data_IF_558203247028
#
_entry.id   IF_558203247028
#
_cell.length_a   1.000
_cell.length_b   1.000
_cell.length_c   1.000
_cell.angle_alpha   90.00
_cell.angle_beta   90.00
_cell.angle_gamma   90.00
#
_symmetry.space_group_name_H-M   'P 1'
#
loop_
_entity.id
_entity.type
_entity.pdbx_description
1 polymer ?
#
# COMPACT_ATOMS: atom_id res chain seq x y z
N UNK A 1 -3.26 -16.52 -11.65
CA UNK A 1 -3.42 -15.14 -11.06
C UNK A 1 -4.89 -14.94 -10.88
N UNK A 2 -5.73 -14.84 -11.41
CA UNK A 2 -7.43 -14.76 -11.02
C UNK A 2 -7.59 -15.32 -9.93
N UNK A 3 -6.80 -17.11 -9.35
CA UNK A 3 -6.95 -17.46 -8.11
C UNK A 3 -6.70 -16.66 -6.97
N UNK A 4 -5.44 -16.07 -7.74
CA UNK A 4 -4.68 -15.60 -6.41
C UNK A 4 -5.17 -13.87 -6.06
N UNK A 5 -5.88 -13.75 -6.75
CA UNK A 5 -6.42 -11.91 -6.81
C UNK A 5 -7.68 -12.77 -5.83
N UNK A 6 -8.35 -13.54 -6.18
CA UNK A 6 -9.81 -13.85 -4.78
C UNK A 6 -9.20 -14.50 -3.91
N UNK A 7 -8.11 -15.32 -3.61
CA UNK A 7 -7.40 -15.14 -2.13
C UNK A 7 -6.72 -14.37 -1.66
N UNK A 8 -6.56 -13.35 -1.79
CA UNK A 8 -5.64 -12.62 -1.78
C UNK A 8 -6.50 -10.86 -1.22
N UNK A 9 -6.62 -9.77 -2.43
CA UNK A 9 -6.97 -8.25 -2.35
C UNK A 9 -8.15 -9.27 -2.04
N UNK A 10 -9.39 -9.57 -2.73
CA UNK A 10 -10.75 -9.55 -2.49
C UNK A 10 -11.24 -10.13 -1.19
N UNK A 11 -10.00 -10.61 -0.15
CA UNK A 11 -10.69 -10.82 1.22
C UNK A 11 -10.81 -9.06 1.65
N UNK A 12 -10.13 -8.09 1.71
CA UNK A 12 -9.62 -7.13 2.55
C UNK A 12 -10.67 -5.67 1.22
N UNK A 13 -10.94 -5.80 -0.37
CA UNK A 13 -11.28 -5.08 -1.44
C UNK A 13 -12.03 -5.90 -1.30
N UNK A 14 -13.66 -6.12 -1.03
CA UNK A 14 -14.62 -6.40 -1.60
C UNK A 14 -15.05 -5.98 -3.18
N UNK A 15 -14.57 -5.89 -4.23
CA UNK A 15 -14.70 -5.27 -5.25
C UNK A 15 -16.02 -6.13 -5.81
N UNK A 16 -15.75 -7.56 -6.45
CA UNK A 16 -16.53 -8.41 -7.09
C UNK A 16 -17.14 -9.88 -6.46
N UNK A 17 -18.16 -10.15 -6.61
CA UNK A 17 -19.36 -11.53 -6.06
C UNK A 17 -18.25 -12.14 -7.02
N UNK A 18 -17.70 -13.09 -6.32
CA UNK A 18 -16.83 -13.97 -6.48
C UNK A 18 -17.57 -15.09 -7.47
N UNK A 19 -18.95 -15.51 -7.26
CA UNK A 19 -19.78 -16.75 -8.38
C UNK A 19 -20.17 -16.42 -9.20
N UNK A 20 -20.47 -14.69 -9.27
CA UNK A 20 -21.02 -14.15 -10.87
C UNK A 20 -20.05 -13.79 -11.80
N UNK A 21 -18.75 -13.57 -10.97
CA UNK A 21 -17.35 -13.28 -11.52
C UNK A 21 -17.11 -14.15 -12.01
N UNK A 22 -16.55 -16.05 -12.03
CA UNK A 22 -16.49 -16.98 -12.17
C UNK A 22 -17.14 -17.16 -13.16
N UNK A 23 -18.64 -17.25 -13.15
CA UNK A 23 -19.53 -17.62 -14.30
C UNK A 23 -19.14 -16.34 -15.81
N UNK A 24 -19.29 -15.07 -15.74
CA UNK A 24 -19.09 -14.14 -16.41
C UNK A 24 -17.31 -14.89 -17.25
N UNK A 25 -16.62 -15.31 -16.56
CA UNK A 25 -14.68 -15.18 -16.31
C UNK A 25 -15.17 -16.67 -17.49
N UNK A 26 -15.79 -17.40 -17.23
CA UNK A 26 -15.73 -18.82 -18.43
C UNK A 26 -16.50 -18.59 -19.43
N UNK A 27 -17.61 -17.47 -19.04
CA UNK A 27 -17.85 -17.33 -20.67
C UNK A 27 -16.81 -16.16 -22.00
N UNK A 28 -16.37 -15.44 -20.74
CA UNK A 28 -15.01 -14.55 -21.66
C UNK A 28 -14.32 -15.50 -22.35
N UNK A 29 -13.81 -16.50 -21.73
CA UNK A 29 -12.68 -17.37 -22.39
C UNK A 29 -13.46 -18.14 -23.66
N UNK A 30 -14.70 -18.15 -23.85
CA UNK A 30 -15.17 -19.11 -24.54
C UNK A 30 -15.68 -17.77 -25.87
N UNK A 31 -14.89 -16.98 -25.53
CA UNK A 31 -16.16 -15.97 -26.61
C UNK A 31 -15.28 -14.44 -26.33
N UNK A 32 -13.88 -14.14 -26.31
CA UNK A 32 -13.55 -13.16 -25.97
C UNK A 32 -13.43 -11.77 -26.94
N UNK A 33 -13.60 -12.25 -28.29
CA UNK A 33 -13.75 -10.97 -29.41
C UNK A 33 -15.50 -10.45 -29.45
N UNK A 34 -16.40 -11.33 -28.65
CA UNK A 34 -17.60 -10.80 -28.85
C UNK A 34 -17.93 -10.81 -26.90
N UNK A 35 -16.99 -10.30 -26.40
CA UNK A 35 -17.22 -9.85 -24.71
C UNK A 35 -17.37 -8.47 -24.52
N UNK A 36 -18.48 -7.96 -23.80
CA UNK A 36 -18.36 -6.58 -23.67
C UNK A 36 -17.19 -5.96 -22.91
N UNK A 37 -16.68 -4.80 -23.52
CA UNK A 37 -15.17 -4.06 -22.72
C UNK A 37 -15.21 -3.64 -21.40
N UNK A 38 -17.04 -3.78 -20.64
CA UNK A 38 -16.12 -3.72 -18.89
C UNK A 38 -15.76 -4.97 -18.64
N UNK A 39 -16.12 -6.43 -18.81
CA UNK A 39 -15.91 -7.46 -18.10
C UNK A 39 -14.54 -7.96 -19.12
N UNK A 40 -14.04 -7.77 -20.44
CA UNK A 40 -12.37 -7.58 -20.45
C UNK A 40 -11.89 -7.12 -19.87
N UNK A 41 -11.97 -5.68 -19.26
CA UNK A 41 -11.27 -4.97 -18.64
C UNK A 41 -10.93 -5.48 -16.78
N UNK A 42 -12.40 -6.19 -16.64
CA UNK A 42 -12.41 -6.56 -15.10
C UNK A 42 -11.64 -7.96 -15.20
N UNK A 43 -11.20 -8.52 -16.05
CA UNK A 43 -11.02 -9.94 -16.33
C UNK A 43 -9.16 -9.49 -16.63
N UNK A 44 -8.66 -8.69 -17.37
CA UNK A 44 -7.49 -8.44 -17.29
C UNK A 44 -6.65 -7.90 -15.92
N UNK A 45 -7.38 -6.84 -15.29
CA UNK A 45 -7.37 -6.09 -14.16
C UNK A 45 -7.27 -7.08 -13.03
N UNK A 46 -8.23 -8.17 -13.08
CA UNK A 46 -8.01 -8.98 -11.92
C UNK A 46 -6.64 -9.96 -12.15
N UNK A 47 -6.48 -10.39 -13.54
CA UNK A 47 -4.75 -11.27 -13.54
C UNK A 47 -4.54 -10.05 -13.22
N UNK A 48 -4.05 -8.83 -13.73
CA UNK A 48 -2.53 -8.11 -13.41
C UNK A 48 -2.87 -7.99 -11.85
N UNK A 49 -3.40 -7.79 -10.92
CA UNK A 49 -3.31 -7.75 -9.66
C UNK A 49 -2.91 -9.05 -9.50
N UNK A 50 -3.57 -9.76 -9.33
CA UNK A 50 -3.25 -11.45 -9.12
C UNK A 50 -1.59 -12.43 -9.75
N UNK A 51 -1.15 -11.20 -11.10
CA UNK A 51 0.26 -11.80 -11.23
C UNK A 51 1.25 -10.97 -10.30
N UNK A 52 0.75 -10.44 -9.59
CA UNK A 52 1.66 -9.55 -8.20
C UNK A 52 2.39 -10.53 -7.09
N UNK A 53 1.48 -11.44 -7.44
CA UNK A 53 1.58 -12.35 -5.37
C UNK A 53 2.25 -14.10 -6.55
N UNK A 54 2.12 -13.84 -7.99
CA UNK A 54 2.77 -15.24 -8.44
C UNK A 54 4.46 -15.38 -8.33
N UNK A 55 4.74 -16.44 -8.02
CA UNK A 55 6.60 -16.73 -7.93
C UNK A 55 7.01 -16.15 -8.95
N UNK A 56 7.78 -15.49 -9.32
CA UNK A 56 8.74 -15.30 -10.88
C UNK A 56 9.11 -16.01 -11.62
N UNK A 57 8.24 -16.79 -12.26
CA UNK A 57 8.96 -17.92 -13.32
C UNK A 57 9.42 -16.97 -14.36
N UNK A 58 10.54 -17.55 -14.44
CA UNK A 58 11.60 -17.33 -15.55
C UNK A 58 11.18 -16.51 -16.25
N UNK A 59 11.59 -14.89 -16.44
CA UNK A 59 11.86 -14.19 -17.88
C UNK A 59 10.40 -14.19 -18.91
N UNK A 60 9.55 -13.61 -18.34
CA UNK A 60 9.20 -12.57 -19.91
C UNK A 60 8.59 -11.38 -19.35
N UNK A 61 9.56 -10.34 -19.36
CA UNK A 61 9.38 -8.87 -18.93
C UNK A 61 8.06 -8.41 -19.80
N UNK A 62 7.63 -9.34 -21.30
CA UNK A 62 6.39 -8.69 -21.69
C UNK A 62 5.39 -8.86 -20.88
N UNK A 63 5.12 -9.94 -19.74
CA UNK A 63 3.65 -10.11 -18.76
C UNK A 63 3.58 -8.52 -18.17
N UNK A 64 4.77 -8.15 -17.72
CA UNK A 64 4.68 -6.42 -17.11
C UNK A 64 4.21 -5.44 -17.75
N UNK A 65 4.82 -5.65 -19.15
CA UNK A 65 4.53 -4.70 -20.17
C UNK A 65 2.88 -4.75 -20.42
N UNK A 66 2.34 -6.26 -20.54
CA UNK A 66 1.08 -6.08 -20.97
C UNK A 66 0.57 -5.38 -19.83
N UNK A 67 0.73 -6.17 -18.48
CA UNK A 67 -0.15 -5.55 -17.30
C UNK A 67 -0.01 -3.68 -17.21
N UNK A 68 0.78 -3.17 -17.52
CA UNK A 68 0.62 -1.67 -17.82
C UNK A 68 -0.18 -1.41 -18.64
N UNK A 69 0.47 -1.77 -19.96
CA UNK A 69 -0.78 -1.24 -21.01
C UNK A 69 -2.69 -1.81 -20.43
N UNK A 70 -3.08 -2.74 -19.75
CA UNK A 70 -4.09 -3.25 -19.50
C UNK A 70 -4.89 -1.92 -18.31
N UNK A 71 -3.39 -1.44 -17.89
CA UNK A 71 -4.06 -0.73 -16.42
C UNK A 71 -4.44 0.81 -17.52
N UNK A 72 -3.38 1.00 -18.61
CA UNK A 72 -3.39 2.53 -19.39
C UNK A 72 -4.56 2.34 -20.26
N UNK A 73 -5.12 1.52 -20.51
CA UNK A 73 -6.40 1.18 -21.21
C UNK A 73 -7.57 1.29 -20.06
N UNK A 74 -7.28 0.74 -19.08
CA UNK A 74 -8.76 0.83 -18.41
C UNK A 74 -8.58 2.45 -17.65
N UNK A 75 -7.93 3.05 -17.65
CA UNK A 75 -7.86 4.12 -17.07
C UNK A 75 -8.35 5.46 -18.23
N UNK A 76 -7.72 5.08 -19.33
CA UNK A 76 -8.21 5.29 -20.85
C UNK A 76 -10.00 5.67 -21.21
N UNK A 77 -10.19 4.32 -20.90
CA UNK A 77 -11.67 3.71 -20.96
C UNK A 77 -12.48 4.45 -19.85
N UNK A 78 -11.97 4.53 -18.15
CA UNK A 78 -12.37 5.21 -17.23
C UNK A 78 -13.48 6.87 -17.81
N UNK A 79 -11.78 7.42 -18.24
CA UNK A 79 -11.82 8.86 -18.79
C UNK A 79 -11.87 9.56 -19.86
N UNK A 80 -12.63 8.39 -20.89
CA UNK A 80 -13.17 8.55 -22.14
C UNK A 80 -14.31 9.53 -22.59
N UNK A 81 -14.96 10.03 -23.86
CA UNK A 81 -15.99 10.36 -24.05
C UNK A 81 -17.59 9.48 -23.54
N UNK A 82 -18.26 10.44 -23.46
CA UNK A 82 -19.78 8.94 -22.89
C UNK A 82 -19.36 8.58 -21.42
N UNK A 83 -18.63 9.72 -19.92
CA UNK A 83 -18.94 9.11 -18.71
C UNK A 83 -20.36 8.68 -18.31
N UNK A 84 -21.07 8.93 -18.65
CA UNK A 84 -22.49 8.41 -18.04
C UNK A 84 -23.20 7.19 -18.16
N UNK A 85 -22.65 6.15 -19.55
CA UNK A 85 -22.26 4.51 -19.81
C UNK A 85 -21.62 3.54 -18.43
N UNK A 86 -20.94 4.33 -17.86
CA UNK A 86 -19.60 4.01 -16.88
C UNK A 86 -19.70 4.60 -15.42
N UNK A 87 -21.31 5.42 -15.06
CA UNK A 87 -21.51 5.14 -13.76
C UNK A 87 -22.66 4.13 -13.34
N UNK A 88 -21.80 3.52 -13.52
CA UNK A 88 -22.73 2.19 -12.90
C UNK A 88 -22.20 0.97 -12.01
N UNK A 89 -22.27 0.30 -11.51
CA UNK A 89 -21.76 -0.53 -10.28
C UNK A 89 -20.42 -1.28 -11.48
N UNK A 90 -20.22 -1.87 -12.66
CA UNK A 90 -19.74 -2.22 -13.00
C UNK A 90 -18.04 -1.24 -13.39
N UNK A 91 -18.76 0.18 -13.96
CA UNK A 91 -17.92 1.55 -13.99
C UNK A 91 -16.90 1.20 -12.77
N UNK A 92 -17.49 1.51 -11.48
CA UNK A 92 -16.97 1.12 -10.01
C UNK A 92 -16.28 0.46 -9.49
N UNK A 93 -16.26 -0.86 -10.11
CA UNK A 93 -15.66 -2.21 -10.03
C UNK A 93 -14.41 -1.70 -10.59
N UNK A 94 -14.25 -1.37 -11.34
CA UNK A 94 -13.35 -0.95 -12.76
C UNK A 94 -12.14 -0.72 -12.07
N UNK A 95 -13.15 0.88 -11.43
CA UNK A 95 -11.87 2.12 -10.99
C UNK A 95 -11.27 1.17 -9.89
N UNK A 96 -11.61 0.89 -8.97
CA UNK A 96 -11.16 0.14 -7.43
C UNK A 96 -10.00 -0.92 -7.78
N UNK A 97 -10.17 -1.60 -8.97
CA UNK A 97 -9.41 -2.38 -10.00
C UNK A 97 -8.18 -1.89 -10.39
N UNK A 98 -8.98 -1.08 -11.00
CA UNK A 98 -7.66 0.03 -11.29
C UNK A 98 -6.57 0.85 -10.03
N UNK A 99 -7.40 1.19 -9.11
CA UNK A 99 -6.75 2.12 -8.12
C UNK A 99 -5.46 0.99 -7.62
N UNK A 100 -6.05 -0.01 -7.19
CA UNK A 100 -5.59 -1.27 -6.64
C UNK A 100 -4.14 -1.70 -7.55
N UNK A 101 -4.37 -1.64 -8.75
CA UNK A 101 -3.53 -2.07 -9.63
C UNK A 101 -2.34 -0.96 -10.05
N UNK A 102 -2.80 0.19 -9.91
CA UNK A 102 -1.99 1.38 -9.99
C UNK A 102 -0.59 1.31 -9.03
N UNK A 103 -1.78 1.27 -7.48
CA UNK A 103 -0.96 0.96 -6.63
C UNK A 103 0.48 0.00 -6.50
N UNK A 104 -0.21 -1.10 -6.82
CA UNK A 104 0.78 -2.14 -6.76
C UNK A 104 1.83 -2.09 -7.86
N UNK A 105 1.18 -1.53 -8.86
CA UNK A 105 2.57 -1.13 -10.11
C UNK A 105 2.86 0.21 -10.13
N UNK A 106 3.58 0.84 -9.01
CA UNK A 106 3.61 2.56 -9.37
C UNK A 106 3.54 2.98 -10.12
N UNK A 107 1.92 3.12 -10.67
CA UNK A 107 1.61 3.63 -12.31
C UNK A 107 0.86 4.88 -12.19
N UNK A 108 1.68 5.88 -11.98
CA UNK A 108 0.98 7.39 -11.76
C UNK A 108 0.66 7.29 -9.85
N UNK A 109 1.22 6.76 -9.27
CA UNK A 109 1.10 6.66 -7.45
C UNK A 109 1.18 7.98 -7.12
N UNK A 110 1.43 9.36 -7.04
CA UNK A 110 1.83 10.85 -6.53
C UNK A 110 -0.46 10.75 -7.25
N UNK A 111 -0.83 10.39 -8.35
CA UNK A 111 -2.46 11.14 -8.75
C UNK A 111 -3.06 9.75 -8.40
N UNK A 112 -2.75 9.07 -7.31
CA UNK A 112 -3.76 7.76 -6.88
C UNK A 112 -4.86 8.76 -5.67
N UNK A 113 -4.63 9.54 -5.20
CA UNK A 113 -5.15 10.30 -4.03
C UNK A 113 -6.30 11.31 -5.12
N UNK A 114 -5.74 11.97 -5.84
CA UNK A 114 -7.14 12.23 -6.83
C UNK A 114 -7.91 11.46 -7.59
N UNK A 115 -7.46 10.48 -7.96
CA UNK A 115 -7.99 9.37 -8.46
C UNK A 115 -9.28 8.64 -7.54
N UNK A 116 -9.04 8.74 -6.18
CA UNK A 116 -9.80 8.30 -5.35
C UNK A 116 -10.75 9.32 -4.97
N UNK A 117 -10.83 10.61 -5.28
CA UNK A 117 -11.50 11.75 -5.43
C UNK A 117 -12.63 11.74 -6.32
N UNK A 118 -12.08 11.21 -7.53
CA UNK A 118 -12.70 11.27 -8.21
C UNK A 118 -14.02 9.81 -8.06
N UNK A 119 -13.17 8.83 -7.97
CA UNK A 119 -13.76 7.70 -7.64
C UNK A 119 -15.18 7.55 -6.59
N UNK A 120 -15.15 8.57 -5.25
CA UNK A 120 -15.94 8.58 -4.12
C UNK A 120 -16.76 9.35 -4.46
N UNK A 121 -16.51 10.69 -5.52
CA UNK A 121 -17.62 11.41 -5.71
C UNK A 121 -18.68 10.56 -6.89
N UNK A 122 -18.01 9.98 -7.72
CA UNK A 122 -18.85 8.77 -9.04
C UNK A 122 -19.62 8.08 -7.93
N UNK A 123 -19.09 7.19 -7.00
CA UNK A 123 -19.73 6.55 -5.95
C UNK A 123 -21.03 7.18 -5.55
N UNK A 124 -21.03 8.06 -4.88
CA UNK A 124 -21.90 9.39 -4.63
C UNK A 124 -23.15 9.43 -5.24
N UNK A 125 -22.70 10.29 -6.50
CA UNK A 125 -22.92 10.05 -7.64
C UNK A 125 -24.51 9.00 -7.97
N UNK A 126 -24.19 8.09 -7.93
CA UNK A 126 -24.95 6.78 -8.36
C UNK A 126 -25.76 6.30 -6.56
N UNK A 127 -25.22 6.76 -5.70
CA UNK A 127 -26.10 6.81 -4.50
C UNK A 127 -25.25 5.79 -3.38
N UNK A 128 -24.23 5.25 -3.82
CA UNK A 128 -23.75 4.21 -2.45
C UNK A 128 -23.24 4.59 -1.04
N UNK A 129 -23.16 5.97 -1.34
CA UNK A 129 -23.49 6.32 0.17
C UNK A 129 -24.93 6.58 1.14
N UNK A 130 -26.09 5.98 0.31
CA UNK A 130 -26.82 5.97 0.73
C UNK A 130 -27.45 4.17 1.03
N UNK A 131 -27.62 3.79 1.99
CA UNK A 131 -27.88 2.54 2.34
C UNK A 131 -29.26 1.86 1.26
N UNK A 132 -29.33 1.13 0.90
CA UNK A 132 -30.20 0.37 0.34
C UNK A 132 -31.41 0.26 0.81
N UNK A 133 -31.89 0.22 2.04
CA UNK A 133 -33.02 0.49 2.49
C UNK A 133 -33.73 1.53 2.61
N UNK A 134 -32.84 2.39 2.42
CA UNK A 134 -33.59 3.95 2.00
C UNK A 134 -33.87 4.32 0.42
N UNK A 135 -33.77 3.29 -0.65
CA UNK A 135 -33.43 3.44 -1.72
C UNK A 135 -34.99 2.61 -2.31
N UNK A 136 -34.99 2.71 -3.78
CA UNK A 136 -35.88 1.90 -4.69
C UNK A 136 -35.86 0.37 -4.15
N UNK A 137 -36.60 -0.63 -3.86
CA UNK A 137 -36.54 -1.97 -4.04
C UNK A 137 -35.56 -1.75 -4.94
N UNK A 138 -34.96 -3.08 -4.21
CA UNK A 138 -33.61 -4.06 -5.16
C UNK A 138 -33.67 -5.79 -4.70
N UNK A 139 -32.91 -6.10 -5.34
CA UNK A 139 -32.46 -7.65 -4.89
C UNK A 139 -31.68 -7.80 -3.39
N UNK A 140 -31.79 -8.65 -2.52
CA UNK A 140 -30.91 -8.82 -1.68
C UNK A 140 -29.25 -8.77 -2.14
N UNK A 141 -28.84 -9.08 -2.99
CA UNK A 141 -27.75 -9.77 -3.61
C UNK A 141 -27.37 -7.67 -4.18
N UNK A 142 -28.10 -6.74 -4.91
CA UNK A 142 -27.85 -6.14 -5.03
C UNK A 142 -27.73 -4.56 -4.05
N UNK A 143 -28.15 -5.09 -3.16
CA UNK A 143 -27.96 -4.15 -2.11
C UNK A 143 -26.84 -4.28 -1.16
N UNK A 144 -26.23 -5.99 -1.09
CA UNK A 144 -24.96 -6.21 -0.61
C UNK A 144 -23.92 -5.81 -1.52
N UNK A 145 -23.87 -5.88 -2.35
CA UNK A 145 -22.92 -5.59 -3.46
C UNK A 145 -23.00 -3.94 -3.28
N UNK A 146 -23.91 -3.00 -3.16
CA UNK A 146 -23.82 -1.50 -2.78
C UNK A 146 -22.98 -1.58 -2.04
N UNK A 147 -23.18 -2.36 -0.04
CA UNK A 147 -22.44 -1.93 0.80
C UNK A 147 -21.62 -2.19 0.68
N UNK A 148 -21.00 -3.70 0.01
CA UNK A 148 -19.37 -4.24 0.55
C UNK A 148 -18.60 -3.09 -0.86
N UNK A 149 -18.99 -2.75 -1.83
CA UNK A 149 -18.67 -1.87 -3.19
C UNK A 149 -18.20 -0.23 -2.34
N UNK A 150 -19.09 0.18 -1.66
CA UNK A 150 -19.14 1.63 -1.22
C UNK A 150 -17.89 1.63 0.26
N UNK A 151 -18.00 -0.09 1.22
CA UNK A 151 -16.83 0.13 2.04
C UNK A 151 -15.44 -0.35 1.36
N UNK A 152 -15.58 -0.57 0.41
CA UNK A 152 -14.13 -0.88 -0.38
C UNK A 152 -13.56 0.42 -0.93
N UNK A 153 -14.15 1.62 -1.42
CA UNK A 153 -14.13 2.95 -1.97
C UNK A 153 -13.45 3.40 -0.73
N UNK A 154 -14.30 3.40 0.64
CA UNK A 154 -13.69 3.91 1.97
C UNK A 154 -12.42 3.90 2.34
N UNK A 155 -12.18 2.45 2.06
CA UNK A 155 -10.84 2.11 1.79
C UNK A 155 -9.68 2.33 1.33
N UNK A 156 -9.88 2.38 -0.22
CA UNK A 156 -8.98 2.99 -1.34
C UNK A 156 -9.07 4.94 -0.35
N UNK A 157 -9.52 5.22 -0.55
CA UNK A 157 -9.48 6.90 -0.10
C UNK A 157 -9.06 6.86 1.24
N UNK A 158 -9.55 6.48 2.16
CA UNK A 158 -8.68 6.23 3.70
C UNK A 158 -6.69 6.01 3.49
N UNK A 159 -6.53 4.65 2.86
CA UNK A 159 -5.45 4.53 2.61
C UNK A 159 -4.50 5.38 1.64
N UNK A 160 -5.01 5.90 0.24
CA UNK A 160 -4.48 6.81 -0.47
C UNK A 160 -4.30 8.24 0.12
N UNK A 161 -5.06 8.49 0.83
CA UNK A 161 -4.80 9.66 1.46
C UNK A 161 -3.88 9.84 2.93
N UNK A 162 -3.76 8.39 3.49
CA UNK A 162 -2.13 8.28 4.37
C UNK A 162 -0.78 8.56 3.58
N UNK A 163 -1.02 7.65 2.11
CA UNK A 163 -0.08 7.79 1.35
C UNK A 163 0.80 9.00 0.85
N UNK A 164 -0.48 9.89 0.88
CA UNK A 164 -0.22 11.09 0.02
C UNK A 164 -0.44 12.39 1.17
N UNK A 165 -0.41 11.79 2.54
CA UNK A 165 -0.15 13.04 3.23
C UNK A 165 -1.28 13.95 3.40
N UNK A 166 -2.31 13.71 2.40
CA UNK A 166 -3.60 14.57 2.29
C UNK A 166 -4.94 14.14 3.01
N UNK A 167 -5.93 14.79 3.35
CA UNK A 167 -7.14 14.89 4.27
C UNK A 167 -7.82 14.13 3.10
N UNK A 168 -8.78 12.69 3.56
CA UNK A 168 -9.26 12.10 3.02
C UNK A 168 -10.97 12.79 2.61
N UNK A 169 -11.11 14.07 2.68
CA UNK A 169 -12.18 14.78 2.20
C UNK A 169 -13.55 13.95 2.50
N UNK A 170 -14.00 12.92 3.31
CA UNK A 170 -14.97 12.42 3.53
C UNK A 170 -15.18 12.44 5.60
N UNK A 171 -16.55 12.39 5.90
CA UNK A 171 -16.66 12.20 7.14
C UNK A 171 -17.67 10.89 7.51
N UNK A 172 -17.90 10.55 8.43
CA UNK A 172 -19.05 9.53 8.86
C UNK A 172 -20.02 9.95 8.64
N UNK A 173 -20.14 11.56 8.71
CA UNK A 173 -21.36 11.69 8.98
C UNK A 173 -22.37 12.03 7.16
N UNK A 174 -21.06 11.92 6.33
CA UNK A 174 -21.49 12.03 5.34
C UNK A 174 -22.26 10.90 4.53
N UNK A 175 -22.65 9.85 5.33
CA UNK A 175 -23.42 8.56 4.41
C UNK A 175 -24.14 8.05 5.66
N UNK A 176 -25.19 7.49 5.22
CA UNK A 176 -25.98 6.34 5.94
C UNK A 176 -25.63 4.76 6.06
N UNK A 177 -24.91 4.45 4.69
CA UNK A 177 -24.28 2.83 3.97
C UNK A 177 -24.12 2.30 5.07
N UNK A 178 -25.14 1.03 5.70
CA UNK A 178 -24.36 0.07 6.87
C UNK A 178 -23.51 -1.06 5.70
N UNK A 179 -22.71 -1.40 7.41
CA UNK A 179 -21.89 -2.56 7.28
C UNK A 179 -22.64 -3.66 5.95
N UNK A 180 -21.50 -4.24 5.54
CA UNK A 180 -22.40 -5.53 4.44
C UNK A 180 -22.28 -6.57 5.45
N UNK A 181 -23.64 -7.90 4.94
CA UNK A 181 -23.38 -8.98 6.18
C UNK A 181 -22.57 -10.07 5.68
N UNK A 182 -22.13 -10.10 7.16
CA UNK A 182 -21.38 -11.35 7.44
C UNK A 182 -21.67 -12.42 7.14
N UNK A 183 -21.34 -12.64 5.90
CA UNK A 183 -21.46 -13.80 4.57
C UNK A 183 -20.70 -14.13 3.31
N UNK A 184 -20.58 -15.63 3.40
CA UNK A 184 -20.09 -15.94 2.06
C UNK A 184 -20.63 -15.55 0.72
N UNK A 185 -19.84 -15.28 -0.53
CA UNK A 185 -20.34 -15.32 -1.75
C UNK A 185 -21.73 -16.00 -2.05
N UNK A 186 -21.55 -17.63 -1.73
CA UNK A 186 -22.41 -18.30 -2.60
C UNK A 186 -23.90 -18.65 -1.46
N UNK A 187 -23.57 -17.87 -0.41
CA UNK A 187 -24.85 -17.47 0.28
C UNK A 187 -25.66 -16.35 -0.42
N UNK A 188 -24.94 -15.51 -0.64
CA UNK A 188 -25.63 -13.92 -1.45
C UNK A 188 -26.36 -14.27 -2.81
N UNK A 189 -27.41 -14.95 -2.74
CA UNK A 189 -27.90 -15.35 -4.37
C UNK A 189 -28.83 -14.37 -5.02
N UNK A 190 -29.54 -14.61 -5.71
CA UNK A 190 -30.50 -13.22 -6.75
C UNK A 190 -31.40 -14.13 -6.21
N UNK A 191 -32.35 -15.44 -6.08
CA UNK A 191 -32.95 -15.65 -5.34
C UNK A 191 -33.09 -15.43 -3.86
N UNK A 192 -32.13 -15.09 -3.14
CA UNK A 192 -32.41 -14.89 -1.45
C UNK A 192 -33.63 -14.05 -1.69
N UNK A 193 -34.16 -14.12 -0.57
CA UNK A 193 -35.38 -12.68 -0.08
C UNK A 193 -35.39 -12.25 1.15
N UNK A 194 -34.14 -13.17 2.03
CA UNK A 194 -33.74 -12.40 3.32
C UNK A 194 -32.48 -13.06 3.31
N UNK A 195 -31.74 -12.37 4.18
CA UNK A 195 -29.81 -13.19 4.07
C UNK A 195 -29.87 -12.75 5.64
N UNK A 196 -29.53 -13.99 6.52
CA UNK A 196 -29.20 -14.12 7.79
C UNK A 196 -27.59 -14.10 8.40
N UNK A 197 -26.84 -12.68 8.85
CA UNK A 197 -26.03 -12.65 9.14
C UNK A 197 -25.12 -13.56 9.68
N UNK A 198 -24.07 -14.39 9.72
CA UNK A 198 -23.53 -14.93 11.10
C UNK A 198 -22.68 -14.54 11.25
N UNK A 199 -22.35 -14.77 13.06
CA UNK A 199 -21.53 -14.08 14.13
C UNK A 199 -20.35 -13.28 13.89
N UNK A 200 -20.14 -12.67 14.33
CA UNK A 200 -18.69 -11.98 14.55
C UNK A 200 -17.81 -12.92 14.45
N UNK A 201 -17.69 -13.58 15.05
CA UNK A 201 -16.44 -14.55 15.46
C UNK A 201 -16.44 -15.86 14.42
N UNK A 202 -17.24 -15.87 13.25
CA UNK A 202 -17.27 -16.76 12.39
C UNK A 202 -16.86 -16.31 10.98
N UNK A 203 -15.56 -16.97 10.93
CA UNK A 203 -14.74 -16.59 9.60
C UNK A 203 -15.96 -16.51 8.05
N UNK A 204 -16.15 -15.64 7.41
CA UNK A 204 -16.58 -15.84 6.14
C UNK A 204 -15.74 -14.77 4.98
N UNK A 205 -16.10 -14.59 4.03
CA UNK A 205 -15.26 -13.63 2.87
C UNK A 205 -16.12 -12.38 2.79
N UNK A 206 -16.49 -11.49 4.00
CA UNK A 206 -16.90 -10.29 4.57
C UNK A 206 -16.25 -10.07 5.61
N UNK A 207 -15.30 -10.95 6.47
CA UNK A 207 -15.07 -10.47 8.03
C UNK A 207 -13.66 -9.49 8.02
N UNK A 208 -12.71 -10.06 6.90
CA UNK A 208 -11.68 -9.04 7.21
C UNK A 208 -12.06 -7.19 6.75
N UNK A 209 -13.03 -7.30 5.57
CA UNK A 209 -13.36 -5.58 4.98
C UNK A 209 -13.92 -5.25 6.27
N UNK A 210 -15.08 -5.68 7.05
CA UNK A 210 -15.92 -5.68 8.32
C UNK A 210 -14.40 -5.08 9.47
N UNK A 211 -14.00 -6.19 9.49
CA UNK A 211 -12.70 -5.22 10.52
C UNK A 211 -12.10 -4.13 9.84
N UNK A 212 -12.04 -3.78 8.73
CA UNK A 212 -10.97 -2.40 8.46
C UNK A 212 -12.36 -1.44 8.04
N UNK A 213 -13.82 -1.99 8.03
CA UNK A 213 -14.41 -0.76 8.45
C UNK A 213 -14.90 0.02 9.71
N UNK A 214 -14.71 -1.36 10.77
CA UNK A 214 -14.63 -1.01 12.11
C UNK A 214 -14.12 0.10 12.84
N UNK A 215 -12.64 0.10 11.89
CA UNK A 215 -11.77 0.71 12.81
C UNK A 215 -11.26 2.13 11.89
N UNK A 216 -12.28 1.85 10.45
CA UNK A 216 -12.49 3.32 9.97
C UNK A 216 -12.59 4.73 10.37
N UNK A 217 -13.15 4.69 11.35
CA UNK A 217 -13.50 6.25 12.66
C UNK A 217 -12.21 6.58 13.03
N UNK A 218 -11.26 5.82 13.65
CA UNK A 218 -10.45 6.30 14.53
C UNK A 218 -9.24 6.62 13.13
N UNK A 219 -8.93 5.96 12.49
CA UNK A 219 -8.47 6.04 11.00
C UNK A 219 -8.92 7.35 10.33
N UNK A 220 -9.59 7.67 10.05
CA UNK A 220 -10.40 8.88 9.54
C UNK A 220 -10.18 10.21 10.53
N UNK A 221 -10.02 10.41 11.71
CA UNK A 221 -9.69 10.72 12.94
C UNK A 221 -8.51 11.48 13.13
N UNK A 222 -7.47 9.87 12.83
CA UNK A 222 -5.69 9.80 12.80
C UNK A 222 -5.66 11.12 11.79
N UNK A 223 -6.04 10.79 10.13
CA UNK A 223 -5.98 11.56 9.20
C UNK A 223 -6.46 13.24 9.39
N UNK A 224 -7.27 13.05 10.05
CA UNK A 224 -8.26 14.70 10.05
C UNK A 224 -6.83 15.51 11.07
N UNK A 225 -6.48 14.93 11.90
CA UNK A 225 -5.56 15.39 13.11
C UNK A 225 -3.99 15.66 12.35
N UNK A 226 -3.39 14.65 11.88
CA UNK A 226 -2.17 14.84 11.40
C UNK A 226 -2.06 15.97 10.20
N UNK A 227 -3.34 16.11 9.22
CA UNK A 227 -3.27 16.97 7.98
C UNK A 227 -4.25 18.17 8.84
N UNK A 228 -4.55 18.50 10.15
CA UNK A 228 -4.90 19.64 10.53
C UNK A 228 -4.27 20.79 9.69
N UNK A 229 -4.38 22.26 9.39
CA UNK A 229 -3.70 23.10 9.12
C UNK A 229 -3.29 24.19 10.52
N UNK A 230 -4.79 24.25 11.48
CA UNK A 230 -4.52 25.40 12.52
C UNK A 230 -4.56 24.61 14.14
N UNK A 231 -4.51 22.97 14.10
CA UNK A 231 -4.77 22.53 15.27
C UNK A 231 -3.22 21.81 15.50
N UNK A 232 -2.78 22.23 16.75
CA UNK A 232 -1.43 21.38 17.12
C UNK A 232 -1.87 19.57 17.42
N UNK A 233 -1.49 18.67 17.13
CA UNK A 233 -1.42 17.13 17.15
C UNK A 233 -1.13 17.32 18.99
N UNK A 234 -2.18 16.89 20.13
CA UNK A 234 -1.75 16.78 21.11
C UNK A 234 -1.74 15.54 21.55
N UNK A 235 -0.90 15.52 22.68
CA UNK A 235 -0.22 14.16 22.80
C UNK A 235 -1.09 13.03 23.72
N UNK A 236 -1.96 13.50 24.11
CA UNK A 236 -3.10 12.46 24.99
C UNK A 236 -3.63 11.87 23.08
N UNK A 237 -3.99 12.99 22.79
CA UNK A 237 -5.11 12.27 21.04
C UNK A 237 -4.54 10.87 20.52
N UNK A 238 -2.88 11.56 20.62
CA UNK A 238 -1.82 10.23 19.77
C UNK A 238 -1.80 9.09 20.66
N UNK A 239 -1.77 8.57 21.78
CA UNK A 239 -2.04 8.12 23.11
C UNK A 239 -2.79 6.80 22.51
N UNK A 240 -4.22 7.45 22.97
CA UNK A 240 -5.36 7.17 22.58
C UNK A 240 -6.17 6.72 21.72
N UNK A 241 -5.61 7.23 20.24
CA UNK A 241 -5.50 6.97 18.65
C UNK A 241 -5.11 5.45 18.40
N UNK A 242 -3.91 5.53 19.00
CA UNK A 242 -2.88 4.39 18.84
C UNK A 242 -3.08 3.81 19.85
N UNK A 243 -3.69 3.21 20.87
CA UNK A 243 -4.37 2.27 21.77
C UNK A 243 -5.89 1.99 21.08
N UNK A 244 -6.50 2.38 20.43
CA UNK A 244 -7.52 2.14 19.10
C UNK A 244 -6.90 1.22 18.46
N UNK A 245 -5.77 1.67 17.33
CA UNK A 245 -5.74 1.03 16.22
C UNK A 245 -4.96 -0.08 16.96
N UNK A 246 -3.96 -0.03 18.17
CA UNK A 246 -3.39 -1.22 18.40
C UNK A 246 -4.55 -2.38 19.42
N UNK A 247 -5.36 -1.72 19.70
CA UNK A 247 -6.79 -2.92 20.10
C UNK A 247 -7.58 -3.82 18.99
N UNK A 248 -7.99 -3.30 17.68
CA UNK A 248 -8.41 -3.48 16.35
C UNK A 248 -6.63 -4.55 15.77
N UNK A 249 -5.99 -4.18 15.87
CA UNK A 249 -4.56 -5.09 15.62
C UNK A 249 -4.74 -6.47 16.64
N UNK A 250 -5.04 -6.49 18.11
CA UNK A 250 -5.04 -7.33 19.15
C UNK A 250 -6.48 -8.09 18.76
N UNK A 251 -7.22 -7.62 18.24
CA UNK A 251 -8.64 -8.58 17.89
C UNK A 251 -8.56 -8.98 16.78
N UNK A 252 -8.13 -8.61 15.81
CA UNK A 252 -7.87 -9.48 14.70
C UNK A 252 -7.10 -10.58 14.30
N UNK A 253 -5.95 -10.14 15.32
CA UNK A 253 -4.82 -11.48 15.97
C UNK A 253 -5.87 -12.32 16.55
N UNK A 254 -6.49 -12.17 17.19
CA UNK A 254 -7.15 -13.00 17.97
C UNK A 254 -7.94 -13.77 17.16
N UNK A 255 -9.19 -13.82 16.24
CA UNK A 255 -10.13 -13.84 15.27
C UNK A 255 -9.22 -14.78 14.77
N UNK A 256 -7.97 -14.30 13.50
CA UNK A 256 -6.99 -15.14 12.92
C UNK A 256 -6.88 -16.17 13.35
N UNK A 257 -6.24 -15.89 15.09
CA UNK A 257 -5.73 -17.21 15.50
C UNK A 257 -6.75 -18.30 15.70
N UNK A 258 -7.85 -18.20 16.20
CA UNK A 258 -8.98 -18.84 16.24
C UNK A 258 -9.60 -19.17 14.92
N UNK A 259 -9.71 -18.43 13.62
CA UNK A 259 -10.12 -19.43 12.72
C UNK A 259 -9.01 -19.55 11.58
N UNK A 260 -7.95 -20.10 11.89
CA UNK A 260 -6.58 -20.52 11.63
C UNK A 260 -6.86 -21.52 10.64
N UNK A 261 -7.75 -22.49 11.04
CA UNK A 261 -7.92 -24.00 10.60
C UNK A 261 -9.09 -23.75 9.58
N UNK A 262 -9.84 -22.32 9.92
CA UNK A 262 -11.54 -21.72 8.90
C UNK A 262 -10.97 -21.22 7.90
N UNK A 263 -9.42 -21.26 7.46
CA UNK A 263 -8.97 -20.52 6.02
C UNK A 263 -8.09 -19.50 6.07
N UNK A 264 -7.74 -18.86 7.23
CA UNK A 264 -7.27 -17.42 7.25
C UNK A 264 -5.50 -17.90 7.28
N UNK A 265 -5.01 -17.20 5.51
CA UNK A 265 -3.33 -17.85 5.31
C UNK A 265 -2.36 -16.49 5.84
N UNK A 266 -1.31 -16.85 6.11
CA UNK A 266 0.18 -16.11 6.19
C UNK A 266 -0.54 -14.66 5.46
N UNK A 267 -1.06 -14.29 4.42
CA UNK A 267 -1.39 -13.48 3.44
C UNK A 267 -1.98 -12.92 4.16
N UNK A 268 -3.40 -12.87 4.39
CA UNK A 268 -4.13 -12.44 4.92
C UNK A 268 -4.18 -11.64 6.02
N UNK A 269 -3.17 -12.28 7.16
CA UNK A 269 -2.61 -11.84 8.68
C UNK A 269 -1.79 -10.44 8.18
N UNK A 270 -0.87 -10.46 7.22
CA UNK A 270 0.16 -9.66 6.99
C UNK A 270 -0.54 -8.52 6.09
N UNK A 271 -1.43 -8.61 5.03
CA UNK A 271 -2.13 -7.85 4.33
C UNK A 271 -2.93 -6.75 5.76
N UNK A 272 -3.73 -7.28 6.17
CA UNK A 272 -4.46 -6.69 7.18
C UNK A 272 -3.77 -6.11 8.46
N UNK A 273 -2.81 -6.43 9.19
CA UNK A 273 -2.22 -5.82 9.64
C UNK A 273 -1.25 -5.13 9.43
N UNK A 274 -0.82 -4.65 8.05
CA UNK A 274 -0.17 -4.19 6.99
C UNK A 274 -0.84 -2.63 7.20
N UNK A 275 -2.53 -2.52 6.61
CA UNK A 275 -3.37 -1.75 6.11
C UNK A 275 -3.68 -0.67 7.47
N UNK A 276 -3.77 -1.74 9.21
CA UNK A 276 -3.69 -0.85 10.15
C UNK A 276 -2.58 -0.40 10.71
N UNK A 277 -1.64 -1.37 10.43
CA UNK A 277 -0.15 -0.45 11.62
C UNK A 277 0.19 1.07 10.86
N UNK A 278 0.64 0.98 9.46
CA UNK A 278 0.62 2.07 8.72
C UNK A 278 0.04 3.21 9.56
N UNK A 279 -0.84 3.70 10.12
CA UNK A 279 -1.16 4.79 10.56
C UNK A 279 -0.19 5.48 11.91
N UNK A 280 0.36 4.09 12.53
CA UNK A 280 0.81 4.43 13.78
C UNK A 280 1.97 5.23 13.22
N UNK A 281 3.19 5.00 12.66
CA UNK A 281 3.98 5.75 11.95
C UNK A 281 3.93 6.93 11.78
N UNK A 282 3.23 7.89 10.90
CA UNK A 282 2.74 9.36 10.73
C UNK A 282 2.06 9.94 12.37
N UNK A 283 1.07 9.41 13.00
CA UNK A 283 0.58 9.62 14.25
C UNK A 283 1.90 9.96 15.33
N UNK A 284 2.92 9.12 15.33
CA UNK A 284 3.71 9.04 16.06
C UNK A 284 4.79 10.04 16.37
N UNK A 285 4.92 10.21 14.43
CA UNK A 285 6.04 11.09 14.17
C UNK A 285 6.48 12.26 14.70
N UNK A 286 6.15 13.16 14.93
CA UNK A 286 6.04 14.23 15.64
C UNK A 286 6.85 14.39 16.83
N UNK A 287 6.11 13.04 17.72
CA UNK A 287 6.80 13.08 19.16
C UNK A 287 7.92 12.05 19.28
N UNK A 288 8.24 10.95 18.55
CA UNK A 288 9.29 10.56 17.86
C UNK A 288 10.50 11.11 17.75
N UNK A 289 10.39 12.16 17.50
CA UNK A 289 11.24 12.47 16.46
C UNK A 289 11.91 13.78 17.57
N UNK A 290 10.91 14.26 18.86
CA UNK A 290 11.43 14.93 20.13
C UNK A 290 12.33 13.72 20.77
N UNK A 291 11.56 12.61 21.33
CA UNK A 291 12.52 11.46 22.25
C UNK A 291 13.85 11.68 22.71
N UNK A 292 14.67 12.45 21.50
CA UNK A 292 16.08 12.40 21.73
C UNK A 292 16.40 13.10 23.01
N UNK A 293 15.24 13.94 23.09
CA UNK A 293 15.42 15.84 23.64
C UNK A 293 14.69 15.64 25.50
N UNK A 294 13.17 14.87 25.12
CA UNK A 294 12.62 14.75 25.68
C UNK A 294 12.00 13.16 25.89
N UNK A 295 12.44 12.79 27.25
CA UNK A 295 12.22 11.44 27.64
C UNK A 295 10.87 10.80 27.81
N UNK A 296 9.91 11.92 27.76
CA UNK A 296 8.20 11.77 27.59
C UNK A 296 7.75 10.74 26.41
N UNK A 297 8.55 11.31 25.34
CA UNK A 297 8.29 10.84 23.89
C UNK A 297 8.72 9.55 23.52
N UNK A 298 9.16 8.56 24.33
CA UNK A 298 10.06 7.70 24.20
C UNK A 298 8.99 6.31 23.99
N UNK A 299 8.07 6.57 24.32
CA UNK A 299 6.94 5.53 24.14
C UNK A 299 6.01 5.59 22.45
N UNK A 300 6.03 6.85 22.03
CA UNK A 300 5.61 6.77 20.91
C UNK A 300 7.82 6.48 19.93
N UNK A 301 8.60 6.82 20.43
CA UNK A 301 9.74 6.50 19.17
C UNK A 301 9.61 4.88 19.47
N UNK A 302 9.28 3.63 20.77
CA UNK A 302 9.05 2.91 20.84
C UNK A 302 7.61 2.34 19.70
N UNK A 303 6.43 2.86 19.99
CA UNK A 303 5.22 2.37 18.42
C UNK A 303 5.70 2.39 17.70
N UNK A 304 6.64 3.27 17.01
CA UNK A 304 7.16 3.75 16.00
C UNK A 304 8.01 2.49 15.36
N UNK A 305 9.15 2.15 16.21
CA UNK A 305 10.00 1.30 16.02
C UNK A 305 8.96 -0.01 15.58
N UNK A 306 8.31 -0.52 16.96
CA UNK A 306 7.62 -1.86 16.27
C UNK A 306 6.25 -1.48 15.40
N UNK A 307 6.03 -1.05 15.06
CA UNK A 307 5.83 -0.15 13.93
C UNK A 307 6.31 -1.08 12.64
N UNK A 308 7.22 0.06 12.56
CA UNK A 308 8.47 -0.08 11.21
C UNK A 308 8.84 -1.99 11.26
N UNK A 309 9.18 -2.35 12.33
CA UNK A 309 9.56 -4.15 12.48
C UNK A 309 8.54 -4.63 11.64
N UNK A 310 7.97 -4.72 12.30
CA UNK A 310 6.28 -5.41 11.67
C UNK A 310 5.88 -5.33 10.10
N UNK A 311 5.89 -4.25 9.38
CA UNK A 311 6.14 -3.55 8.31
C UNK A 311 7.32 -4.26 7.57
N UNK A 312 8.24 -4.41 7.69
CA UNK A 312 9.47 -4.92 7.15
C UNK A 312 9.89 -6.32 7.45
N UNK A 313 9.18 -6.65 8.45
CA UNK A 313 9.26 -8.42 9.14
C UNK A 313 8.28 -8.84 8.81
N UNK A 314 6.94 -9.06 8.09
CA UNK A 314 5.84 -9.79 8.17
C UNK A 314 5.95 -11.07 8.24
N UNK A 315 5.33 -11.83 8.97
CA UNK A 315 4.99 -13.56 8.64
C UNK A 315 5.60 -14.23 6.82
N UNK A 316 6.00 -15.23 7.55
CA UNK A 316 6.83 -15.89 5.98
C UNK A 316 5.43 -15.77 4.95
N UNK A 317 5.22 -15.46 3.72
CA UNK A 317 4.49 -15.81 3.30
C UNK A 317 4.91 -15.42 1.39
N UNK A 318 5.11 -16.33 0.48
CA UNK A 318 5.65 -15.99 -0.95
C UNK A 318 4.98 -14.72 -1.64
N UNK A 319 3.68 -14.92 -1.81
CA UNK A 319 2.54 -14.07 -2.39
C UNK A 319 2.77 -12.40 -1.66
N UNK A 320 3.10 -12.35 -0.45
CA UNK A 320 3.34 -10.90 0.42
C UNK A 320 5.08 -10.50 -0.12
N UNK A 321 5.47 -11.35 0.13
CA UNK A 321 6.98 -11.31 -0.09
C UNK A 321 7.10 -10.71 -1.43
N UNK A 322 6.57 -11.54 -2.82
CA UNK A 322 6.43 -11.04 -4.14
C UNK A 322 6.05 -9.40 -4.09
N UNK A 323 5.06 -9.14 -3.38
CA UNK A 323 4.25 -8.00 -3.65
C UNK A 323 5.23 -6.83 -2.93
N UNK A 324 6.21 -7.08 -1.80
CA UNK A 324 7.03 -6.18 -1.13
C UNK A 324 7.94 -6.16 -2.00
N UNK A 325 8.28 -7.18 -3.01
CA UNK A 325 9.57 -6.92 -3.39
C UNK A 325 9.16 -5.96 -5.05
N UNK A 326 7.75 -6.10 -5.56
CA UNK A 326 7.18 -5.39 -6.81
C UNK A 326 6.33 -3.93 -6.44
N UNK A 327 5.57 -4.49 -5.46
CA UNK A 327 4.93 -3.56 -4.73
C UNK A 327 5.10 -2.22 -4.94
N UNK A 328 4.18 -1.15 -5.29
CA UNK A 328 4.22 0.51 -5.68
C UNK A 328 3.40 1.30 -4.28
N UNK A 329 2.72 2.19 -4.47
CA UNK A 329 2.55 3.08 -3.71
C UNK A 329 2.18 2.82 -2.37
N UNK A 330 1.28 2.36 -1.82
CA UNK A 330 0.79 1.97 -0.12
C UNK A 330 2.32 1.04 0.40
N UNK A 331 2.57 0.33 -0.27
CA UNK A 331 3.31 -1.08 -0.27
C UNK A 331 4.88 -0.25 -0.16
N UNK A 332 5.53 0.70 -0.90
CA UNK A 332 6.49 1.69 -1.10
C UNK A 332 6.32 2.17 -0.08
N UNK A 333 5.43 3.17 0.10
CA UNK A 333 5.27 4.14 1.20
C UNK A 333 5.70 3.28 2.46
N UNK A 334 5.16 2.70 2.86
CA UNK A 334 5.30 1.78 4.35
C UNK A 334 6.35 1.50 4.42
N UNK A 335 7.06 0.68 3.14
CA UNK A 335 9.08 0.48 3.71
C UNK A 335 9.46 1.73 3.89
N UNK A 336 9.11 2.98 2.98
CA UNK A 336 9.66 4.11 3.40
C UNK A 336 9.78 4.92 4.61
N UNK A 337 8.82 4.59 4.91
CA UNK A 337 8.35 5.42 6.82
C UNK A 337 8.96 4.28 7.97
N UNK A 338 9.09 3.01 7.37
CA UNK A 338 9.59 2.11 8.06
C UNK A 338 10.83 2.06 8.05
N UNK A 339 12.08 2.92 6.94
CA UNK A 339 13.53 2.78 7.00
C UNK A 339 13.81 3.61 7.53
N UNK A 340 13.17 5.56 7.19
CA UNK A 340 13.29 6.18 7.98
C UNK A 340 13.56 5.97 9.43
N UNK A 341 12.55 5.72 10.04
CA UNK A 341 12.42 5.29 11.44
C UNK A 341 13.63 3.96 11.89
N UNK A 342 13.31 3.20 11.42
CA UNK A 342 15.02 2.40 11.67
C UNK A 342 15.94 2.84 11.82
N UNK A 343 16.09 3.40 10.20
CA UNK A 343 17.45 4.38 10.47
C UNK A 343 17.81 5.12 11.20
N UNK A 344 17.13 6.31 11.61
CA UNK A 344 17.53 7.12 12.61
C UNK A 344 17.78 6.67 13.98
N UNK A 345 17.06 5.38 14.46
CA UNK A 345 17.27 4.71 15.41
C UNK A 345 18.43 3.88 15.64
N UNK A 346 18.69 3.40 14.82
CA UNK A 346 20.07 2.45 14.75
C UNK A 346 21.69 3.62 14.68
N UNK A 347 21.54 4.90 13.69
CA UNK A 347 22.50 6.14 14.12
C UNK A 347 22.59 6.82 15.71
N UNK A 348 21.09 7.16 15.73
CA UNK A 348 21.14 7.71 17.55
C UNK A 348 21.82 6.57 18.57
N UNK A 349 21.43 5.18 18.07
CA UNK A 349 21.87 4.01 19.53
C UNK A 349 23.34 4.13 18.75
N UNK A 350 23.90 4.09 18.10
CA UNK A 350 25.57 3.74 18.04
C UNK A 350 26.10 5.28 18.27
N UNK A 351 25.46 6.39 17.98
CA UNK A 351 26.19 7.30 18.36
C UNK A 351 26.28 7.80 20.28
N UNK A 352 24.72 7.46 20.45
CA UNK A 352 25.04 7.06 21.92
C UNK A 352 25.83 6.50 22.94
N UNK A 353 26.15 4.94 22.00
CA UNK A 353 26.57 4.36 22.82
C UNK A 353 28.57 4.24 23.03
N UNK A 354 28.68 5.11 21.72
CA UNK A 354 30.36 5.44 21.12
C UNK A 354 30.68 6.46 22.15
N UNK A 355 29.84 7.32 22.64
CA UNK A 355 30.05 8.64 23.79
C UNK A 355 30.39 8.33 24.87
N UNK A 356 29.37 7.07 25.47
CA UNK A 356 28.68 6.24 26.60
C UNK A 356 30.02 5.41 27.25
N UNK A 357 30.65 5.29 26.42
CA UNK A 357 32.02 4.23 25.97
C UNK A 357 31.32 2.58 26.02
N UNK A 358 30.13 2.50 25.74
CA UNK A 358 29.20 0.97 26.16
C UNK A 358 28.70 0.33 24.79
N UNK A 359 29.18 0.48 23.63
CA UNK A 359 29.26 -0.39 22.63
C UNK A 359 29.64 -1.45 23.19
N UNK A 360 30.42 -1.79 23.38
CA UNK A 360 30.68 -3.32 23.54
C UNK A 360 29.74 -4.10 24.70
N UNK A 361 29.44 -3.39 25.55
CA UNK A 361 28.33 -4.30 26.71
C UNK A 361 26.83 -4.13 26.00
N UNK A 362 26.35 -3.05 25.37
CA UNK A 362 24.91 -2.72 24.81
C UNK A 362 25.02 -3.31 22.92
N UNK A 363 25.68 -4.04 22.75
CA UNK A 363 25.92 -4.41 21.55
C UNK A 363 24.33 -5.53 21.17
N UNK A 364 23.72 -6.08 21.88
CA UNK A 364 22.88 -6.58 21.62
C UNK A 364 21.59 -5.60 21.45
N UNK A 365 20.99 -4.81 21.89
CA UNK A 365 20.36 -3.89 20.63
C UNK A 365 20.63 -3.13 19.69
N UNK A 366 21.84 -3.12 19.49
CA UNK A 366 22.07 -2.43 18.01
C UNK A 366 22.07 -3.95 16.87
N UNK A 367 22.35 -4.74 17.52
CA UNK A 367 22.91 -5.85 16.57
C UNK A 367 21.41 -6.28 15.49
N UNK A 368 20.80 -6.23 16.30
CA UNK A 368 18.87 -6.57 15.78
C UNK A 368 18.45 -5.36 14.86
N UNK A 369 18.84 -4.05 14.97
CA UNK A 369 18.55 -2.81 13.97
C UNK A 369 19.49 -3.12 13.07
N UNK A 370 20.83 -3.14 12.66
CA UNK A 370 21.93 -3.62 12.35
C UNK A 370 21.38 -4.76 10.87
N UNK A 371 20.68 -5.62 11.80
CA UNK A 371 20.30 -6.91 11.10
C UNK A 371 19.27 -6.64 10.09
N UNK A 372 18.20 -5.72 10.55
CA UNK A 372 16.56 -5.48 10.00
C UNK A 372 17.72 -4.68 8.74
N UNK A 373 18.36 -3.44 9.14
CA UNK A 373 18.82 -2.40 7.74
C UNK A 373 19.59 -3.47 6.83
N UNK A 374 20.41 -4.49 6.95
CA UNK A 374 20.67 -5.46 6.23
C UNK A 374 19.61 -5.81 5.51
N UNK A 375 18.52 -6.34 5.82
CA UNK A 375 16.99 -7.14 5.08
C UNK A 375 16.97 -6.05 4.04
N UNK A 376 16.33 -4.95 4.61
CA UNK A 376 15.98 -3.90 4.05
C UNK A 376 16.89 -3.33 2.63
N UNK A 377 18.40 -3.52 3.04
CA UNK A 377 19.06 -3.70 1.70
C UNK A 377 18.99 -4.41 0.95
N UNK A 378 19.17 -5.55 1.07
CA UNK A 378 18.40 -6.94 0.34
C UNK A 378 17.46 -6.73 -0.59
N UNK A 379 15.68 -6.24 -0.07
CA UNK A 379 14.99 -6.29 -0.41
C UNK A 379 14.56 -4.72 -1.15
N UNK A 380 15.57 -3.76 -1.11
CA UNK A 380 15.53 -2.31 -1.98
C UNK A 380 16.78 -2.97 -3.16
N UNK A 381 17.54 -3.61 -2.85
CA UNK A 381 18.16 -4.42 -4.33
C UNK A 381 17.44 -5.64 -4.94
N UNK A 382 16.50 -6.16 -4.70
CA UNK A 382 15.84 -6.80 -5.61
C UNK A 382 14.45 -6.14 -6.00
N UNK A 383 13.87 -5.13 -5.56
CA UNK A 383 13.21 -3.86 -5.98
C UNK A 383 13.74 -3.37 -7.32
N UNK A 384 14.95 -2.91 -7.16
CA UNK A 384 15.66 -2.76 -8.35
C UNK A 384 15.89 -3.67 -9.37
N UNK A 385 15.41 -5.06 -9.02
CA UNK A 385 15.77 -6.18 -10.34
C UNK A 385 14.57 -6.09 -10.72
N UNK A 386 13.56 -5.75 -9.86
CA UNK A 386 12.48 -6.47 -10.43
C UNK A 386 11.22 -4.92 -11.09
N UNK A 387 12.38 -4.35 -11.71
CA UNK A 387 12.01 -2.84 -11.87
C UNK A 387 11.90 -1.54 -11.22
N UNK A 388 12.36 -1.21 -10.17
CA UNK A 388 12.10 0.09 -9.56
C UNK A 388 13.59 0.50 -10.14
N UNK A 389 13.53 1.99 -10.56
CA UNK A 389 14.52 2.77 -11.25
C UNK A 389 15.10 3.92 -10.47
N UNK A 390 14.26 3.65 -9.03
CA UNK A 390 14.56 4.97 -8.02
C UNK A 390 15.86 4.30 -6.95
N UNK A 391 17.23 4.43 -7.25
CA UNK A 391 17.77 3.86 -6.79
C UNK A 391 18.19 4.59 -5.56
N UNK A 392 17.50 5.52 -4.82
CA UNK A 392 18.20 6.40 -3.41
C UNK A 392 18.04 5.91 -2.26
N UNK A 393 16.96 5.10 -2.33
CA UNK A 393 16.30 3.91 -1.06
C UNK A 393 17.83 3.11 -0.62
N UNK A 394 17.87 1.83 -1.56
CA UNK A 394 19.21 0.86 -1.84
C UNK A 394 20.74 2.07 -1.27
N UNK A 395 20.75 3.19 -1.92
CA UNK A 395 22.14 4.16 -1.87
C UNK A 395 21.68 4.60 -0.26
N UNK A 396 20.64 4.87 0.24
CA UNK A 396 20.75 5.34 1.45
C UNK A 396 21.11 4.68 2.72
N UNK A 397 20.26 3.59 2.39
CA UNK A 397 20.33 1.96 3.24
C UNK A 397 21.78 1.66 3.43
N UNK A 398 22.46 1.78 2.37
CA UNK A 398 24.02 1.00 2.53
C UNK A 398 25.49 2.29 3.08
N UNK A 399 24.50 3.63 2.67
CA UNK A 399 24.77 4.80 3.94
C UNK A 399 24.83 4.59 5.36
N UNK A 400 23.76 4.26 5.30
CA UNK A 400 23.42 4.17 6.87
C UNK A 400 24.23 3.60 7.45
N UNK A 401 24.13 1.86 6.77
CA UNK A 401 25.20 0.87 7.63
C UNK A 401 26.65 1.33 7.43
N UNK A 402 27.20 1.81 6.67
CA UNK A 402 28.44 2.41 6.53
C UNK A 402 29.15 3.41 7.83
N UNK A 403 27.97 4.40 7.90
CA UNK A 403 27.96 5.43 8.61
C UNK A 403 27.80 4.71 10.26
N UNK A 404 27.13 3.82 10.79
CA UNK A 404 26.84 2.88 11.85
C UNK A 404 28.19 2.31 12.04
N UNK A 405 29.03 1.87 10.91
CA UNK A 405 29.96 0.83 11.16
C UNK A 405 31.21 2.03 11.43
N UNK A 406 31.34 3.10 11.13
CA UNK A 406 32.89 3.83 10.70
C UNK A 406 32.47 4.28 12.39
N UNK A 407 30.91 4.53 12.82
CA UNK A 407 31.01 5.53 14.03
C UNK A 407 31.08 4.37 15.20
N UNK A 408 30.80 3.16 15.06
CA UNK A 408 31.20 1.76 15.76
C UNK A 408 32.74 1.67 16.16
N UNK A 409 33.48 2.07 15.15
CA UNK A 409 34.74 1.81 15.34
C UNK A 409 35.85 3.30 15.63
N UNK A 410 35.07 4.13 15.92
CA UNK A 410 35.47 5.61 16.17
C UNK A 410 36.24 6.46 14.73
N UNK A 411 35.83 5.99 13.65
CA UNK A 411 36.42 6.61 12.32
C UNK A 411 35.55 7.40 12.22
N UNK A 412 36.62 8.50 11.10
CA UNK A 412 35.26 9.28 10.09
C UNK A 412 34.66 8.86 9.55
N UNK A 413 33.36 9.11 9.05
CA UNK A 413 32.22 8.70 8.46
C UNK A 413 31.86 8.71 7.44
N UNK A 414 32.21 10.35 6.95
CA UNK A 414 32.36 10.93 5.39
C UNK A 414 33.02 10.12 4.68
N UNK A 415 34.69 9.43 4.71
CA UNK A 415 35.24 9.06 3.97
C UNK A 415 34.30 7.10 3.40
N UNK A 416 33.75 6.72 4.43
CA UNK A 416 32.87 5.59 4.57
C UNK A 416 31.72 6.17 3.65
N UNK A 417 30.73 6.45 3.82
CA UNK A 417 29.88 7.43 3.50
C UNK A 417 29.76 7.67 1.93
N UNK A 418 30.78 7.76 1.25
CA UNK A 418 31.24 8.67 0.38
C UNK A 418 31.54 7.31 -0.41
N UNK A 419 32.44 6.71 -0.06
CA UNK A 419 32.45 5.32 -0.42
C UNK A 419 31.57 4.35 -0.40
N UNK A 420 30.51 3.93 0.54
CA UNK A 420 29.40 3.19 0.04
C UNK A 420 28.32 3.84 -1.16
N UNK A 421 28.34 5.41 -0.92
CA UNK A 421 27.36 6.04 -1.81
C UNK A 421 27.75 5.04 -3.43
N UNK A 422 29.15 5.46 -3.41
CA UNK A 422 29.63 5.30 -4.99
C UNK A 422 29.22 3.46 -5.15
N UNK A 423 30.19 2.77 -4.56
CA UNK A 423 29.79 1.55 -4.65
C UNK A 423 28.35 0.92 -4.72
N UNK A 424 27.18 2.07 -4.39
CA UNK A 424 25.94 1.30 -4.36
C UNK A 424 24.94 1.77 -5.38
N UNK A 425 25.67 3.34 -6.28
CA UNK A 425 25.63 3.70 -7.11
C UNK A 425 25.59 2.27 -8.28
N UNK A 426 26.88 2.34 -8.34
CA UNK A 426 28.01 1.80 -9.57
C UNK A 426 27.26 0.10 -9.36
N UNK A 427 26.58 -0.14 -8.58
CA UNK A 427 25.85 -1.53 -8.35
C UNK A 427 24.75 -1.59 -9.14
N UNK A 428 23.63 -0.34 -8.79
CA UNK A 428 22.79 0.40 -9.66
C UNK A 428 23.01 -0.02 -11.09
N UNK A 429 23.67 0.73 -11.44
CA UNK A 429 23.97 1.14 -12.44
C UNK A 429 24.31 -0.51 -13.52
N UNK A 430 25.25 -1.33 -13.09
CA UNK A 430 24.90 -2.41 -13.47
C UNK A 430 23.40 -3.14 -13.96
N UNK A 431 23.43 -3.23 -12.80
CA UNK A 431 22.11 -4.03 -13.05
C UNK A 431 20.84 -3.40 -13.99
N UNK A 432 20.87 -1.65 -13.79
CA UNK A 432 19.51 -0.93 -14.31
C UNK A 432 20.37 -1.45 -16.15
N UNK A 433 21.57 -1.53 -16.45
CA UNK A 433 22.36 -1.62 -17.98
C UNK A 433 22.01 -3.23 -18.01
N UNK A 434 22.16 -4.24 -17.39
CA UNK A 434 21.80 -5.70 -17.69
C UNK A 434 19.82 -5.58 -18.27
N UNK A 435 19.38 -4.50 -17.44
CA UNK A 435 17.88 -4.51 -18.06
C UNK A 435 17.77 -4.02 -19.44
N UNK A 436 18.36 -2.98 -19.72
CA UNK A 436 18.36 -2.46 -20.79
C UNK A 436 18.50 -3.63 -22.00
N UNK A 437 19.96 -4.10 -21.90
CA UNK A 437 20.41 -4.94 -23.00
C UNK A 437 19.23 -6.34 -23.30
N UNK A 438 18.64 -7.24 -22.10
CA UNK A 438 17.57 -7.41 -22.57
C UNK A 438 16.37 -7.24 -23.09
N UNK A 439 16.27 -6.24 -22.66
CA UNK A 439 14.56 -5.29 -23.26
C UNK A 439 15.23 -4.89 -24.81
N UNK A 440 16.64 -4.52 -25.13
CA UNK A 440 16.69 -3.83 -26.56
C UNK A 440 16.98 -5.16 -27.50
N UNK A 441 16.86 -6.62 -26.92
CA UNK A 441 16.76 -7.97 -27.85
C UNK A 441 15.63 -8.36 -27.69
N UNK A 442 14.60 -7.60 -27.00
CA UNK A 442 13.09 -8.20 -27.03
C UNK A 442 12.37 -7.44 -28.08
N UNK A 443 13.33 -6.31 -28.74
CA UNK A 443 12.58 -5.43 -29.12
C UNK A 443 12.83 -5.37 -31.16
N UNK A 444 13.16 -6.49 -31.57
CA UNK A 444 13.74 -6.35 -33.07
C UNK A 444 12.42 -6.95 -33.96
N UNK A 445 11.73 -5.41 -34.31
CA UNK A 445 11.57 -6.02 -35.93
C UNK A 445 10.47 -4.47 -36.38
N UNK A 446 10.42 -3.83 -37.52
CA UNK A 446 11.09 -3.00 -37.98
C UNK A 446 11.17 -1.73 -38.15
N UNK A 447 11.94 -1.14 -38.46
CA UNK A 447 12.23 0.60 -38.71
C UNK A 447 10.70 0.74 -38.79
N UNK A 448 10.43 1.96 -38.14
CA UNK A 448 9.34 3.57 -38.41
C UNK A 448 10.59 4.26 -38.04
N UNK A 449 11.27 4.66 -39.16
CA UNK A 449 11.98 5.91 -39.10
C UNK A 449 11.06 7.32 -38.33
N UNK A 450 11.61 7.70 -37.19
CA UNK A 450 10.82 9.16 -36.29
C UNK A 450 11.83 10.05 -36.91
N UNK A 451 11.42 11.02 -37.72
CA UNK A 451 11.41 12.29 -38.23
C UNK A 451 12.08 13.03 -36.56
N UNK A 452 13.19 13.35 -36.56
CA UNK A 452 13.54 14.33 -35.59
C UNK A 452 12.73 15.43 -35.27
N UNK A 453 12.18 16.10 -34.73
CA UNK A 453 12.28 18.02 -34.03
C UNK A 453 12.60 17.40 -33.27
N UNK A 454 14.17 18.43 -32.68
CA UNK A 454 14.96 18.29 -31.68
C UNK A 454 14.17 20.17 -31.51
N UNK A 455 14.22 20.95 -30.23
CA UNK A 455 14.50 21.87 -29.97
C UNK A 455 13.34 21.95 -28.29
N UNK A 456 13.99 22.23 -27.00
CA UNK A 456 13.98 22.90 -26.28
C UNK A 456 12.57 23.31 -25.35
N UNK A 457 13.20 22.76 -24.17
CA UNK A 457 13.45 23.87 -22.92
C UNK A 457 13.33 23.32 -21.74
N UNK A 458 14.40 22.72 -20.94
CA UNK A 458 14.52 22.03 -19.71
C UNK A 458 14.05 23.51 -18.44
N UNK A 459 12.77 23.24 -18.40
CA UNK A 459 11.83 24.06 -17.10
C UNK A 459 12.31 22.67 -15.89
N UNK A 460 13.29 22.70 -15.44
CA UNK A 460 14.13 22.23 -13.98
C UNK A 460 13.39 23.05 -13.47
N UNK A 461 12.12 23.02 -12.75
CA UNK A 461 11.58 22.93 -11.93
C UNK A 461 12.37 21.72 -11.11
N UNK A 462 13.25 22.06 -10.08
CA UNK A 462 13.64 21.30 -9.04
C UNK A 462 12.42 20.66 -8.16
N UNK A 463 12.74 19.90 -7.86
CA UNK A 463 12.05 18.84 -6.78
C UNK A 463 13.42 19.02 -5.70
N UNK A 464 13.24 20.21 -5.21
CA UNK A 464 14.25 19.68 -3.17
C UNK A 464 13.24 19.14 -2.66
N UNK A 465 13.58 17.62 -2.65
CA UNK A 465 13.40 17.19 -1.77
C UNK A 465 14.77 17.54 -0.58
N UNK A 466 14.07 18.28 0.10
CA UNK A 466 15.11 18.78 1.34
C UNK A 466 14.14 17.78 2.43
N UNK A 467 14.62 17.46 3.52
CA UNK A 467 14.27 16.62 4.32
C UNK A 467 13.66 17.19 5.55
N UNK A 468 13.79 18.97 5.16
CA UNK A 468 13.56 19.75 6.38
C UNK A 468 11.82 19.79 6.19
N UNK A 469 11.21 18.90 5.72
CA UNK A 469 9.91 19.40 5.34
C UNK A 469 9.29 18.40 6.68
N UNK A 470 9.88 17.24 7.21
CA UNK A 470 10.04 16.51 8.61
C UNK A 470 11.26 17.22 9.67
N UNK A 471 11.76 17.94 9.20
CA UNK A 471 12.86 18.55 10.35
C UNK A 471 12.42 19.99 10.55
N UNK A 472 11.94 20.24 11.80
CA UNK A 472 11.97 21.98 12.01
C UNK A 472 13.13 22.47 12.45
N UNK A 473 13.74 22.97 11.98
CA UNK A 473 14.42 23.91 12.44
C UNK A 473 14.60 23.83 13.86
N UNK A 474 15.75 23.40 14.32
CA UNK A 474 16.76 23.37 15.75
C UNK A 474 17.53 24.31 15.42
N UNK A 475 17.34 25.71 14.94
CA UNK A 475 18.43 26.95 15.35
C UNK A 475 19.13 27.13 17.16
N UNK A 476 20.18 26.40 16.60
CA UNK A 476 21.00 26.62 17.91
C UNK A 476 21.18 28.76 17.78
N UNK A 477 20.88 29.05 19.04
CA UNK A 477 21.25 30.39 19.80
C UNK A 477 21.41 29.80 21.07
#
# INVERSE_FOLDING_TARGET
>A
MTALYFQSFESTHRILHEPTFWKLYSRFWSNPEGSLAKLRLQVLLVIAIGSSLAPHVDADGGLRDMVHQWIYAAETWLSGPLEKDRLDISGLQIHCLVMLARQIFSIGGDLVWISSGSLIHRAMQIGLHRDPKHLPPMSVLQAQLRRRLWATILELVVQSSLDSALPPRISFDEFDTEPPANNNDNEIQESATELQPHSQGCLTGTSMQLILLDSLPTRLRILGLINSLDTELSYPDVLDLSADILDTCRGWNAFARENKESGVTSFHRNLLDYLLRRFLIPLHCPFANKARANPLFHYSLKVSLDAAMAIISPEPDEGFSNLMAIGGGLFREGIRYATSIISLELLSQVETQYLDGALHRNSHYINPLKKIIEDMISLSLERIRQGETNVKGYMFLCMIMAQAEATARGASSELSIAKSAKDSISMCLEILQKRLSVTSLSLSTPDFESTSIDERESYTYGLDFDMDFFLADVGFS
#
